data_IF_643544912140
#
_entry.id   IF_643544912140
#
_cell.length_a   1.000
_cell.length_b   1.000
_cell.length_c   1.000
_cell.angle_alpha   90.00
_cell.angle_beta   90.00
_cell.angle_gamma   90.00
#
_symmetry.space_group_name_H-M   'P 1'
#
loop_
_entity.id
_entity.type
_entity.pdbx_description
1 polymer ?
#
# COMPACT_ATOMS: atom_id res chain seq x y z
N UNK A 1 -16.92 0.70 16.61
CA UNK A 1 -15.86 -0.05 16.58
C UNK A 1 -14.74 -0.18 15.21
N UNK A 2 -13.60 0.06 15.64
CA UNK A 2 -13.25 -0.24 14.44
C UNK A 2 -12.73 -1.32 14.14
N UNK A 3 -12.91 -2.15 12.37
CA UNK A 3 -12.57 -3.29 12.51
C UNK A 3 -11.70 -4.01 12.30
N UNK A 4 -10.16 -3.27 12.79
CA UNK A 4 -9.04 -3.80 13.04
C UNK A 4 -8.78 -3.98 14.33
N UNK A 5 -9.69 -4.11 15.59
CA UNK A 5 -9.90 -4.88 16.59
C UNK A 5 -8.90 -3.77 17.80
N UNK A 6 -8.92 -2.59 17.54
CA UNK A 6 -7.89 -1.32 18.48
C UNK A 6 -8.70 -0.96 19.59
N UNK A 7 -10.13 -1.30 19.72
CA UNK A 7 -10.95 -0.82 20.15
C UNK A 7 -11.43 1.30 20.38
N UNK A 8 -10.58 1.16 19.18
CA UNK A 8 -11.40 3.03 18.95
C UNK A 8 -12.23 2.94 18.53
N UNK A 9 -12.84 4.16 18.38
CA UNK A 9 -13.74 4.63 17.26
C UNK A 9 -13.12 4.54 15.85
N UNK A 10 -13.96 4.26 14.79
CA UNK A 10 -13.30 4.01 13.48
C UNK A 10 -13.33 5.28 12.75
N UNK A 11 -12.15 6.14 12.45
CA UNK A 11 -12.36 6.87 11.18
C UNK A 11 -11.28 7.10 10.29
N UNK A 12 -11.64 7.85 9.08
CA UNK A 12 -10.23 7.72 8.45
C UNK A 12 -9.14 7.54 8.81
N UNK A 13 -8.72 8.31 9.81
CA UNK A 13 -7.26 8.93 10.36
C UNK A 13 -6.98 7.36 11.03
N UNK A 14 -7.71 7.19 11.89
CA UNK A 14 -7.74 5.77 12.22
C UNK A 14 -7.82 4.59 11.80
N UNK A 15 -8.30 4.27 10.47
CA UNK A 15 -8.19 3.01 9.86
C UNK A 15 -7.37 3.52 8.98
N UNK A 16 -6.83 4.39 8.28
CA UNK A 16 -5.50 3.99 7.24
C UNK A 16 -3.99 4.28 7.80
N UNK A 17 -4.11 5.45 9.44
CA UNK A 17 -2.86 5.56 10.04
C UNK A 17 -2.79 4.73 11.45
N UNK A 18 -3.63 5.17 12.20
CA UNK A 18 -3.53 5.54 13.92
C UNK A 18 -3.77 3.50 14.05
N UNK A 19 -4.57 3.22 13.43
CA UNK A 19 -4.94 1.31 13.99
C UNK A 19 -3.63 0.73 13.89
N UNK A 20 -3.38 -0.03 14.90
CA UNK A 20 -1.87 -0.80 15.02
C UNK A 20 -2.43 -1.66 13.84
N UNK A 21 -3.08 -2.35 13.70
CA UNK A 21 -3.13 -3.64 12.31
C UNK A 21 -3.07 -2.76 11.03
N UNK A 22 -4.28 -1.96 10.42
CA UNK A 22 -4.26 -1.16 9.63
C UNK A 22 -3.03 -0.46 8.64
N UNK A 23 -2.64 0.29 9.65
CA UNK A 23 -1.93 1.59 9.82
C UNK A 23 0.48 0.61 10.33
N UNK A 24 0.49 -0.67 10.36
CA UNK A 24 1.60 -1.46 10.07
C UNK A 24 1.18 -1.80 8.47
N UNK A 25 0.34 -2.17 7.94
CA UNK A 25 -0.04 -2.69 6.52
C UNK A 25 1.29 -0.62 5.20
N UNK A 26 0.61 0.00 5.66
CA UNK A 26 1.42 1.75 5.46
C UNK A 26 2.69 1.39 5.67
N UNK A 27 3.33 1.24 6.93
CA UNK A 27 4.78 0.92 7.00
C UNK A 27 5.46 -0.45 5.75
N UNK A 28 4.97 -1.24 6.27
CA UNK A 28 5.45 -2.61 5.60
C UNK A 28 5.39 -2.15 4.42
N UNK A 29 4.35 -0.96 3.36
CA UNK A 29 4.66 -0.88 1.99
C UNK A 29 5.75 0.08 1.77
N UNK A 30 6.22 1.11 2.96
CA UNK A 30 7.23 2.17 2.75
C UNK A 30 8.38 1.35 2.85
N UNK A 31 8.49 0.75 3.55
CA UNK A 31 9.78 -0.21 3.80
C UNK A 31 9.77 -0.89 2.66
N UNK A 32 9.28 -1.51 1.85
CA UNK A 32 8.93 -2.39 0.15
C UNK A 32 9.71 -1.83 -0.57
N UNK A 33 9.18 0.11 -0.57
CA UNK A 33 9.51 0.58 -1.39
C UNK A 33 10.83 1.42 -1.19
N UNK A 34 11.59 0.74 0.20
CA UNK A 34 13.03 1.63 0.28
C UNK A 34 12.84 2.72 0.81
N UNK A 35 11.94 3.41 1.21
CA UNK A 35 11.50 5.06 1.51
C UNK A 35 11.46 5.12 3.17
N UNK A 36 11.82 5.89 3.62
CA UNK A 36 11.79 6.19 5.11
C UNK A 36 10.82 7.80 5.28
N UNK A 37 9.60 7.72 5.60
CA UNK A 37 8.76 8.07 6.33
C UNK A 37 8.44 8.36 7.23
N UNK A 38 8.00 9.80 7.77
CA UNK A 38 7.39 9.97 9.21
C UNK A 38 5.85 9.95 8.79
N UNK A 39 4.99 8.93 9.37
CA UNK A 39 3.55 8.74 9.45
C UNK A 39 2.97 10.53 9.72
N UNK A 40 2.26 11.13 8.53
CA UNK A 40 1.43 12.12 9.15
C UNK A 40 0.19 11.99 10.05
N UNK A 41 -0.35 12.80 10.46
CA UNK A 41 -1.49 12.77 11.89
C UNK A 41 -2.66 12.09 10.57
N UNK A 42 -3.04 12.93 9.80
CA UNK A 42 -4.35 13.17 8.67
C UNK A 42 -3.76 12.36 7.39
N UNK A 43 -5.03 11.84 7.42
CA UNK A 43 -5.06 10.32 6.04
C UNK A 43 -4.89 11.34 4.99
N UNK A 44 -5.30 12.68 4.91
CA UNK A 44 -5.29 13.21 3.48
C UNK A 44 -3.86 14.04 3.43
N UNK A 45 -2.97 13.95 4.30
CA UNK A 45 -1.57 14.32 4.26
C UNK A 45 -0.70 13.19 4.05
N UNK A 46 -0.81 12.16 4.48
CA UNK A 46 -0.36 10.52 4.17
C UNK A 46 -0.84 10.55 2.40
N UNK A 47 -2.13 10.88 1.87
CA UNK A 47 -1.65 10.26 0.60
C UNK A 47 -0.86 11.36 -0.56
N UNK A 48 -0.56 12.30 0.09
CA UNK A 48 -0.30 13.47 -0.48
C UNK A 48 0.96 13.23 -0.08
N UNK A 49 1.70 13.27 0.99
CA UNK A 49 3.66 12.45 0.92
C UNK A 49 3.40 11.18 0.36
N UNK A 50 2.62 10.17 0.18
CA UNK A 50 2.85 9.29 -0.54
C UNK A 50 3.12 8.92 -1.92
N UNK A 51 2.52 10.42 -2.73
CA UNK A 51 2.16 11.07 -3.87
C UNK A 51 3.84 12.06 -4.71
N UNK A 52 4.39 12.64 -3.24
CA UNK A 52 5.57 13.18 -3.32
C UNK A 52 6.46 12.20 -3.52
N UNK A 53 6.55 10.64 -3.19
CA UNK A 53 8.07 10.17 -2.90
C UNK A 53 8.06 9.82 -4.50
N UNK A 54 7.62 9.77 -5.58
CA UNK A 54 7.45 9.66 -7.20
C UNK A 54 8.39 11.00 -7.49
N UNK A 55 8.48 11.97 -7.15
CA UNK A 55 9.32 12.99 -7.30
C UNK A 55 8.80 13.74 -8.70
N UNK A 56 9.57 13.79 -9.92
CA UNK A 56 9.49 14.54 -11.18
C UNK A 56 9.32 13.35 -12.65
N UNK A 57 9.79 11.57 -12.03
CA UNK A 57 9.43 10.90 -12.96
C UNK A 57 8.41 10.60 -13.27
N UNK A 58 7.26 10.91 -14.14
CA UNK A 58 5.79 10.45 -14.20
C UNK A 58 5.26 8.50 -14.19
N UNK A 59 6.32 7.81 -15.09
CA UNK A 59 6.87 6.35 -14.72
C UNK A 59 6.43 5.93 -13.23
N UNK A 60 7.52 6.75 -12.33
CA UNK A 60 7.48 6.31 -11.20
C UNK A 60 6.10 6.68 -10.04
N UNK A 61 5.85 7.95 -10.55
CA UNK A 61 4.45 8.26 -10.28
C UNK A 61 3.42 7.84 -10.45
N UNK A 62 3.29 7.17 -11.50
CA UNK A 62 2.01 6.31 -11.81
C UNK A 62 2.40 5.38 -11.21
N UNK A 63 2.93 4.36 -10.77
CA UNK A 63 3.26 2.83 -10.27
C UNK A 63 2.66 3.60 -8.89
N UNK A 64 3.44 4.64 -8.31
CA UNK A 64 3.10 4.74 -7.14
C UNK A 64 1.51 4.89 -6.56
N UNK A 65 0.98 5.53 -7.92
CA UNK A 65 -0.51 5.99 -7.47
C UNK A 65 -1.31 4.08 -7.86
N UNK A 66 -0.53 3.28 -8.48
CA UNK A 66 -1.22 1.85 -8.80
C UNK A 66 -1.19 1.70 -6.76
N UNK A 67 -0.17 1.75 -6.76
CA UNK A 67 0.13 1.03 -5.41
C UNK A 67 -0.69 1.64 -4.28
N UNK A 68 -0.82 3.14 -3.49
CA UNK A 68 -1.63 3.94 -3.20
C UNK A 68 -2.74 3.35 -3.47
N UNK A 69 -3.80 3.80 -4.30
CA UNK A 69 -4.81 3.02 -4.52
C UNK A 69 -5.12 1.48 -4.62
N UNK A 70 -4.11 0.98 -4.61
CA UNK A 70 -4.45 -0.64 -4.47
C UNK A 70 -4.67 -1.01 -3.00
N UNK A 71 -3.21 -0.24 -2.16
CA UNK A 71 -3.34 -0.22 -0.66
C UNK A 71 -4.70 0.70 0.32
N UNK A 72 -5.36 1.01 0.08
CA UNK A 72 -6.46 1.73 0.26
C UNK A 72 -7.55 0.66 0.01
N UNK A 73 -7.98 0.28 -0.89
CA UNK A 73 -8.90 -0.60 -1.34
C UNK A 73 -8.49 -1.87 -0.42
N UNK A 74 -7.24 -2.29 -0.66
CA UNK A 74 -6.76 -3.60 0.18
C UNK A 74 -7.29 -3.65 1.56
N UNK A 75 -7.01 -2.66 2.39
CA UNK A 75 -7.37 -2.04 3.47
C UNK A 75 -8.54 -1.84 3.67
N UNK A 76 -9.88 -1.35 3.24
CA UNK A 76 -10.69 -1.30 3.20
C UNK A 76 -11.94 -2.60 3.30
N UNK A 77 -11.36 -3.22 1.78
CA UNK A 77 -11.49 -4.67 1.67
C UNK A 77 -11.36 -5.57 2.71
N UNK A 78 -10.46 -6.09 3.19
CA UNK A 78 -9.62 -6.75 4.79
C UNK A 78 -10.57 -6.43 5.28
N UNK A 79 -11.08 -5.05 5.68
CA UNK A 79 -10.91 -4.50 7.12
C UNK A 79 -13.24 -5.08 7.03
N UNK A 80 -13.49 -4.68 5.53
CA UNK A 80 -15.04 -5.32 5.03
C UNK A 80 -15.32 -6.77 5.31
N UNK A 81 -14.30 -7.77 5.26
CA UNK A 81 -14.02 -8.97 5.30
C UNK A 81 -13.85 -9.50 6.66
N UNK A 82 -13.13 -8.42 7.45
CA UNK A 82 -13.63 -9.16 9.23
C UNK A 82 -14.15 -8.69 9.74
N UNK A 83 -15.41 -7.68 9.60
CA UNK A 83 -16.62 -7.37 9.87
C UNK A 83 -17.50 -8.37 9.50
N UNK A 84 -17.88 -8.57 8.07
CA UNK A 84 -19.28 -9.36 7.56
C UNK A 84 -18.54 -10.94 7.09
N UNK A 85 -17.41 -10.94 6.93
CA UNK A 85 -17.37 -12.49 6.87
C UNK A 85 -16.56 -13.53 8.02
N UNK A 86 -16.09 -12.85 8.84
CA UNK A 86 -15.33 -13.61 10.04
C UNK A 86 -14.06 -13.67 9.46
N UNK A 87 -13.47 -13.21 8.62
CA UNK A 87 -12.26 -13.43 7.78
C UNK A 87 -10.93 -12.76 8.47
N UNK A 88 -9.88 -12.67 8.73
CA UNK A 88 -9.32 -12.47 9.54
C UNK A 88 -7.61 -13.13 8.63
N UNK A 89 -7.32 -11.74 7.87
CA UNK A 89 -5.85 -11.85 7.01
C UNK A 89 -4.72 -11.32 8.24
N UNK A 90 -3.44 -12.07 7.94
CA UNK A 90 -2.43 -11.08 8.68
C UNK A 90 -2.33 -9.81 7.93
N UNK A 91 -1.34 -9.13 8.87
CA UNK A 91 -0.62 -7.71 7.89
C UNK A 91 0.33 -8.19 6.57
N UNK A 92 1.48 -9.12 7.26
CA UNK A 92 1.91 -9.77 5.96
C UNK A 92 1.06 -10.13 4.77
N UNK A 93 0.01 -10.90 4.89
CA UNK A 93 -0.61 -11.44 4.00
C UNK A 93 -1.52 -10.84 3.24
N UNK A 94 -1.93 -9.60 3.40
CA UNK A 94 -2.51 -7.86 3.38
C UNK A 94 -1.63 -7.21 2.36
N UNK A 95 -0.01 -7.26 2.74
CA UNK A 95 1.17 -6.86 2.13
C UNK A 95 1.32 -7.68 0.34
N UNK A 96 1.42 -8.60 1.15
CA UNK A 96 1.52 -9.31 -0.43
C UNK A 96 0.12 -9.77 -1.69
N UNK A 97 -0.55 -9.39 -1.15
CA UNK A 97 -1.95 -9.34 -1.82
C UNK A 97 -1.86 -7.92 -2.46
N UNK A 98 -1.16 -6.84 -1.95
CA UNK A 98 -1.08 -5.63 -2.66
C UNK A 98 -0.16 -5.89 -3.52
N UNK A 99 1.36 -6.14 -3.12
CA UNK A 99 2.25 -6.44 -4.09
C UNK A 99 1.93 -7.34 -5.10
N UNK A 100 1.51 -8.68 -4.96
CA UNK A 100 0.52 -9.38 -6.24
C UNK A 100 -0.27 -8.08 -7.36
N UNK A 101 -1.23 -7.96 -6.80
CA UNK A 101 -2.26 -6.96 -7.30
C UNK A 101 -1.60 -5.60 -7.96
N UNK A 102 -1.00 -5.11 -7.11
CA UNK A 102 0.04 -4.01 -7.95
C UNK A 102 0.85 -5.02 -9.20
N UNK A 103 1.55 -5.66 -9.21
CA UNK A 103 2.08 -6.05 -9.82
C UNK A 103 1.30 -6.91 -11.76
N UNK A 104 -0.02 -7.78 -11.41
CA UNK A 104 -1.18 -7.77 -12.18
C UNK A 104 -1.27 -6.29 -12.97
N UNK A 105 -1.23 -5.66 -12.44
CA UNK A 105 -2.43 -4.58 -13.01
C UNK A 105 -1.07 -3.59 -14.13
N UNK A 106 -0.10 -3.79 -13.23
CA UNK A 106 1.15 -3.11 -13.86
C UNK A 106 1.67 -3.74 -15.51
N UNK A 107 1.95 -4.85 -14.94
CA UNK A 107 1.97 -5.90 -15.86
C UNK A 107 1.03 -6.13 -17.38
N UNK A 108 -0.34 -6.29 -16.72
CA UNK A 108 -1.20 -5.66 -17.70
C UNK A 108 -1.18 -3.98 -18.59
N UNK A 109 -0.84 -3.44 -17.64
CA UNK A 109 -0.93 -1.96 -18.43
C UNK A 109 0.75 -2.01 -19.42
N UNK A 110 1.37 -2.27 -18.92
CA UNK A 110 2.47 -2.15 -19.26
C UNK A 110 3.37 -3.45 -19.12
N UNK A 111 2.81 -3.78 -20.43
CA UNK A 111 3.44 -5.65 -20.91
C UNK A 111 4.96 -5.39 -21.39
N UNK A 112 5.32 -4.61 -22.00
CA UNK A 112 6.90 -4.15 -22.34
C UNK A 112 8.00 -3.78 -21.53
N UNK A 113 7.80 -3.92 -19.79
CA UNK A 113 8.42 -3.67 -19.20
C UNK A 113 9.07 -5.26 -18.64
N UNK A 114 10.11 -5.11 -18.42
CA UNK A 114 10.87 -6.16 -18.25
C UNK A 114 10.78 -6.72 -16.75
N UNK A 115 9.88 -6.49 -16.17
CA UNK A 115 9.36 -6.87 -14.66
C UNK A 115 9.14 -8.73 -14.71
N UNK A 116 10.00 -9.47 -13.84
CA UNK A 116 9.64 -10.38 -13.52
C UNK A 116 8.99 -10.51 -12.18
N UNK A 117 8.19 -11.34 -11.36
CA UNK A 117 7.41 -11.01 -10.01
C UNK A 117 8.86 -11.13 -8.90
N UNK A 118 9.33 -11.76 -8.79
CA UNK A 118 10.58 -11.82 -8.07
C UNK A 118 11.67 -10.34 -7.95
N UNK A 119 11.83 -10.26 -8.91
CA UNK A 119 12.32 -8.80 -8.86
C UNK A 119 11.02 -7.49 -8.45
N UNK A 120 10.53 -7.89 -8.85
CA UNK A 120 8.90 -6.57 -8.32
C UNK A 120 9.08 -6.36 -6.81
N UNK A 121 8.54 -8.02 -6.56
CA UNK A 121 8.95 -8.21 -4.91
C UNK A 121 9.84 -7.53 -3.97
N UNK A 122 11.35 -7.75 -4.53
CA UNK A 122 13.06 -7.45 -4.32
C UNK A 122 13.10 -5.87 -3.76
N UNK A 123 12.37 -4.93 -5.43
CA UNK A 123 12.40 -3.30 -4.69
C UNK A 123 11.75 -3.34 -6.62
N UNK A 124 10.53 -2.36 -6.28
CA UNK A 124 9.93 -2.18 -7.51
C UNK A 124 10.34 -0.95 -8.23
N UNK A 125 11.44 0.07 -7.78
CA UNK A 125 12.46 0.90 -7.77
C UNK A 125 13.29 0.73 -8.82
N UNK A 126 14.08 -0.01 -8.38
CA UNK A 126 15.67 -0.44 -8.95
C UNK A 126 15.04 -1.27 -10.58
N UNK A 127 14.14 -2.14 -10.35
CA UNK A 127 13.15 -2.30 -11.72
C UNK A 127 13.19 -1.03 -12.58
N UNK A 128 12.96 -0.03 -11.94
CA UNK A 128 12.90 0.91 -12.89
C UNK A 128 13.88 1.80 -13.43
N UNK A 129 15.05 1.78 -13.27
CA UNK A 129 16.21 1.82 -13.80
C UNK A 129 16.87 3.44 -12.85
N UNK A 130 15.95 3.33 -11.74
CA UNK A 130 16.01 5.00 -10.69
C UNK A 130 16.62 3.79 -10.06
N UNK A 131 17.78 4.02 -9.65
CA UNK A 131 18.56 3.79 -9.03
C UNK A 131 20.20 5.03 -8.99
#
# INVERSE_FOLDING_TARGET
MCGGGCGVAETSNNLFIHCNFFGSVWFHIFRWLGVDVVMPFEAADHFIQFSSVGGIARTRCSILQVIMFTTVWKIWKERNNMLFNDKVCSVVQIVDKIMSQTFMWLKGKYASLPFNYHGWWLSPFTMLGIG
#
